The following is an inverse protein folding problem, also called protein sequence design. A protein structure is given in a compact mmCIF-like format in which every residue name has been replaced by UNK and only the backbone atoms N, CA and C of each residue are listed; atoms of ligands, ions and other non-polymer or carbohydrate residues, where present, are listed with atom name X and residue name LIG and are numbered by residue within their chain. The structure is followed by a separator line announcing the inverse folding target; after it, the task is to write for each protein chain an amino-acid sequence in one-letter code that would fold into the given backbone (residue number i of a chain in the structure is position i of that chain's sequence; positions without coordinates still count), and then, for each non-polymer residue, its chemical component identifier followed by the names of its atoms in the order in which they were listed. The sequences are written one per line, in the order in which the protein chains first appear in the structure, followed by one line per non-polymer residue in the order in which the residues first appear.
data_IF_714790489148
#
_entry.id   IF_714790489148
#
_cell.length_a   1.000
_cell.length_b   1.000
_cell.length_c   1.000
_cell.angle_alpha   90.00
_cell.angle_beta   90.00
_cell.angle_gamma   90.00
#
_symmetry.space_group_name_H-M   'P 1'
#
loop_
_entity.id
_entity.type
_entity.pdbx_description
1 polymer ?
#
# COMPACT_ATOMS: atom_id res chain seq x y z
N UNK A 1 0.64 16.04 17.20
CA UNK A 1 0.55 15.91 15.37
C UNK A 1 0.53 17.30 15.39
N UNK A 2 0.48 18.18 15.14
CA UNK A 2 0.47 19.44 13.97
C UNK A 2 2.35 19.18 13.55
N UNK A 3 3.29 19.07 14.86
CA UNK A 3 4.65 18.59 13.29
C UNK A 3 4.49 17.23 12.49
N UNK A 4 4.01 16.96 12.72
CA UNK A 4 3.60 15.59 11.34
C UNK A 4 2.60 16.16 10.22
N UNK A 5 1.93 17.31 10.01
CA UNK A 5 1.06 17.54 9.27
C UNK A 5 1.26 17.49 7.85
N UNK A 6 2.54 18.07 7.37
CA UNK A 6 3.26 18.13 6.20
C UNK A 6 3.35 16.14 5.74
N UNK A 7 3.85 15.56 6.74
CA UNK A 7 3.78 14.04 6.71
C UNK A 7 2.58 13.30 6.05
N UNK A 8 1.77 13.95 7.33
CA UNK A 8 0.26 13.57 6.81
C UNK A 8 -0.06 14.11 5.27
N UNK A 9 -0.29 14.99 4.65
CA UNK A 9 -0.65 15.06 3.60
C UNK A 9 0.52 14.54 2.77
N UNK A 10 1.45 14.67 2.60
CA UNK A 10 1.99 13.86 1.64
C UNK A 10 2.10 12.42 1.71
N UNK A 11 1.45 11.38 2.31
CA UNK A 11 1.35 10.49 2.46
C UNK A 11 -0.21 9.95 2.19
N UNK A 12 -1.09 11.44 2.26
CA UNK A 12 -2.17 10.95 1.67
C UNK A 12 -2.30 10.58 0.29
N UNK A 13 -1.57 12.36 -0.03
CA UNK A 13 -1.60 12.32 -1.17
C UNK A 13 -0.59 11.16 -2.17
N UNK A 14 0.17 10.35 -1.52
CA UNK A 14 1.33 9.19 -1.96
C UNK A 14 -0.20 8.06 -2.24
N UNK A 15 -0.66 7.69 -1.55
CA UNK A 15 -2.06 7.00 -1.06
C UNK A 15 -2.45 6.75 -2.56
N UNK A 16 -3.25 7.80 -2.97
CA UNK A 16 -3.93 7.71 -3.92
C UNK A 16 -3.09 7.44 -5.27
N UNK A 17 -1.99 7.73 -5.10
CA UNK A 17 -0.74 7.43 -6.52
C UNK A 17 -0.46 6.11 -6.29
N UNK A 18 -0.34 5.74 -5.01
CA UNK A 18 0.03 4.02 -4.95
C UNK A 18 -1.27 3.09 -5.38
N UNK A 19 -2.66 3.32 -5.44
CA UNK A 19 -3.78 2.89 -5.78
C UNK A 19 -3.86 2.78 -7.40
N UNK A 20 -4.13 3.68 -7.70
CA UNK A 20 -3.95 3.99 -9.52
C UNK A 20 -2.37 3.20 -10.05
N UNK A 21 -1.42 3.54 -9.12
CA UNK A 21 -0.19 2.02 -9.67
C UNK A 21 -0.71 0.56 -9.46
N UNK A 22 -1.52 0.32 -8.57
CA UNK A 22 -1.91 -0.84 -8.35
C UNK A 22 -2.66 -1.45 -9.24
N UNK A 23 -3.65 -0.70 -9.82
CA UNK A 23 -4.98 -0.50 -10.98
C UNK A 23 -4.38 -0.75 -12.13
N UNK A 24 -3.37 -0.51 -12.16
CA UNK A 24 -2.75 -0.01 -13.68
C UNK A 24 -1.86 -1.86 -13.36
N UNK A 25 -0.92 -1.90 -12.74
CA UNK A 25 -0.29 -3.14 -12.71
C UNK A 25 -1.83 -3.74 -12.90
N UNK A 26 -2.56 -4.47 -12.12
CA UNK A 26 -3.82 -5.18 -12.46
C UNK A 26 -4.26 -5.40 -14.18
N UNK A 27 -4.41 -4.43 -14.63
CA UNK A 27 -5.42 -3.86 -15.52
C UNK A 27 -4.11 -4.39 -16.48
N UNK A 28 -2.77 -4.26 -16.31
CA UNK A 28 -1.28 -4.70 -17.15
C UNK A 28 -1.52 -6.61 -17.49
N UNK A 29 -1.49 -6.88 -16.22
CA UNK A 29 -1.22 -8.30 -15.87
C UNK A 29 -2.25 -9.29 -16.77
N UNK A 30 -3.88 -8.25 -16.42
CA UNK A 30 -4.83 -9.01 -17.35
C UNK A 30 -4.64 -9.23 -18.66
N UNK A 31 -4.01 -8.09 -18.79
CA UNK A 31 -3.50 -8.15 -20.84
C UNK A 31 -2.28 -9.39 -21.21
N UNK A 32 -1.85 -9.46 -20.30
CA UNK A 32 -0.73 -10.81 -20.24
C UNK A 32 0.67 -10.10 -20.24
N UNK A 33 0.91 -8.61 -20.01
CA UNK A 33 1.95 -7.64 -20.35
C UNK A 33 2.72 -7.66 -19.10
N UNK A 34 3.15 -8.76 -18.22
CA UNK A 34 4.11 -9.01 -17.68
C UNK A 34 5.13 -8.78 -17.34
N UNK A 35 6.55 -7.92 -18.17
CA UNK A 35 7.45 -7.62 -18.42
C UNK A 35 8.10 -6.05 -17.57
N UNK A 36 6.82 -5.07 -18.43
CA UNK A 36 6.67 -4.07 -18.27
C UNK A 36 6.00 -3.79 -16.69
N UNK A 37 4.62 -4.90 -16.20
CA UNK A 37 4.23 -4.75 -14.97
C UNK A 37 5.60 -4.85 -13.40
N UNK A 38 6.85 -5.16 -13.80
CA UNK A 38 7.33 -5.26 -12.86
C UNK A 38 8.15 -3.85 -12.07
N UNK A 39 8.27 -2.95 -13.06
CA UNK A 39 8.85 -2.07 -13.03
C UNK A 39 7.72 -1.14 -11.96
N UNK A 40 6.65 -1.15 -12.62
CA UNK A 40 5.72 -0.50 -11.83
C UNK A 40 5.38 -0.60 -10.31
N UNK A 41 5.31 -2.41 -10.18
CA UNK A 41 4.97 -3.28 -9.36
C UNK A 41 5.93 -2.71 -7.76
N UNK A 42 7.44 -2.72 -8.36
CA UNK A 42 8.17 -2.39 -7.33
C UNK A 42 8.25 -0.73 -7.25
N UNK A 43 7.47 0.14 -7.92
CA UNK A 43 7.38 1.41 -7.53
C UNK A 43 6.53 1.54 -6.61
N UNK A 44 5.22 0.33 -6.48
CA UNK A 44 4.29 0.33 -5.91
C UNK A 44 4.28 -0.32 -4.07
N UNK A 45 5.22 -1.24 -4.32
CA UNK A 45 5.56 -1.60 -3.43
C UNK A 45 6.47 -0.83 -2.48
N UNK A 46 7.76 -0.02 -2.98
CA UNK A 46 8.32 0.98 -2.54
C UNK A 46 7.63 1.91 -2.10
N UNK A 47 6.44 2.41 -2.44
CA UNK A 47 5.20 3.90 -2.17
C UNK A 47 4.79 3.29 -1.01
N UNK A 48 4.24 1.75 -0.69
CA UNK A 48 4.08 1.24 0.35
C UNK A 48 5.03 1.27 1.63
N UNK A 49 5.79 0.96 1.62
CA UNK A 49 7.02 0.60 2.47
C UNK A 49 7.23 2.20 3.00
N UNK A 50 7.11 3.10 2.12
CA UNK A 50 7.91 4.49 2.29
C UNK A 50 6.29 5.19 3.40
N UNK A 51 5.47 4.59 2.99
CA UNK A 51 4.21 5.49 3.78
C UNK A 51 4.14 4.88 5.01
N UNK A 52 4.19 3.40 5.24
CA UNK A 52 4.40 2.56 6.24
C UNK A 52 5.39 3.16 7.10
N UNK A 53 6.81 3.37 6.46
CA UNK A 53 7.73 3.97 8.07
C UNK A 53 7.52 5.26 7.97
N UNK A 54 7.07 6.09 6.82
CA UNK A 54 6.82 7.74 7.61
C UNK A 54 5.49 7.76 8.59
N UNK A 55 4.51 6.53 8.60
CA UNK A 55 3.72 6.73 9.77
C UNK A 55 4.01 6.02 10.75
N UNK A 56 4.99 5.55 11.01
CA UNK A 56 5.73 4.55 12.63
C UNK A 56 5.74 5.38 13.27
N UNK A 57 6.54 6.40 13.28
CA UNK A 57 6.51 7.63 14.36
C UNK A 57 5.21 7.56 15.26
N UNK A 58 3.90 7.81 14.00
CA UNK A 58 2.52 8.49 14.66
C UNK A 58 1.99 6.76 15.01
N UNK A 59 2.21 5.67 14.71
CA UNK A 59 1.52 4.55 15.06
C UNK A 59 1.87 3.75 16.36
N UNK A 60 3.03 4.31 16.83
CA UNK A 60 3.31 4.31 18.52
C UNK A 60 2.69 4.44 19.51
N UNK A 61 1.77 5.83 18.77
CA UNK A 61 1.19 6.96 20.12
C UNK A 61 -0.20 6.73 19.76
N UNK A 62 -1.13 7.40 18.69
CA UNK A 62 -2.50 7.41 18.73
C UNK A 62 -3.24 7.30 17.13
N UNK A 63 -2.14 5.93 16.04
CA UNK A 63 -3.10 5.35 15.14
C UNK A 63 -3.35 3.68 15.56
N UNK A 64 -2.86 2.97 17.08
CA UNK A 64 -2.28 2.02 16.91
C UNK A 64 -3.84 1.16 17.07
N UNK A 65 -4.74 1.17 17.74
CA UNK A 65 -5.69 0.38 17.84
C UNK A 65 -6.09 0.20 16.60
N UNK A 66 -6.44 0.49 15.41
CA UNK A 66 -6.84 0.03 14.62
C UNK A 66 -6.14 -0.18 12.74
N UNK A 67 -5.21 1.13 13.02
CA UNK A 67 -4.10 0.85 11.35
C UNK A 67 -3.23 -0.02 11.85
N UNK A 68 -2.54 -0.49 12.86
CA UNK A 68 -1.03 -1.24 12.96
C UNK A 68 -1.72 -3.01 12.45
N UNK A 69 -3.32 -3.44 12.68
CA UNK A 69 -3.30 -4.60 12.27
C UNK A 69 -3.47 -4.74 10.89
N UNK A 70 -4.29 -3.35 10.23
CA UNK A 70 -4.21 -3.11 8.93
C UNK A 70 -2.89 -3.16 8.39
N UNK A 71 -1.83 -2.56 8.68
CA UNK A 71 -0.29 -2.65 8.40
C UNK A 71 0.00 -3.68 8.37
N UNK A 72 0.06 -4.54 9.70
CA UNK A 72 0.28 -6.32 9.39
C UNK A 72 0.25 -6.75 8.32
N UNK A 73 -1.26 -6.95 8.05
CA UNK A 73 -1.65 -7.57 7.02
C UNK A 73 -1.36 -7.26 5.29
N UNK A 74 -1.25 -5.79 5.35
CA UNK A 74 -1.09 -5.06 3.93
C UNK A 74 0.62 -5.73 4.15
N UNK A 75 1.67 -5.85 5.00
CA UNK A 75 2.89 -6.44 4.87
C UNK A 75 3.07 -7.59 4.56
N UNK A 76 2.32 -8.69 5.31
CA UNK A 76 1.82 -9.93 4.90
C UNK A 76 1.65 -9.99 3.18
N UNK A 77 0.60 -9.49 2.52
CA UNK A 77 0.49 -9.41 1.68
C UNK A 77 1.69 -9.58 0.40
N UNK A 78 2.37 -8.20 0.82
CA UNK A 78 3.54 -7.40 0.41
C UNK A 78 4.77 -9.05 -0.29
N UNK A 79 5.07 -9.48 1.49
CA UNK A 79 5.44 -9.97 1.51
C UNK A 79 5.48 -11.33 0.63
N UNK A 80 4.36 -11.97 0.71
CA UNK A 80 3.85 -13.11 0.00
C UNK A 80 4.11 -12.59 -1.66
N UNK A 81 3.69 -11.85 -2.04
CA UNK A 81 3.49 -11.15 -3.70
C UNK A 81 5.21 -11.21 -3.54
N UNK A 82 6.06 -10.58 -2.75
CA UNK A 82 7.53 -10.81 -3.42
C UNK A 82 7.98 -12.35 -3.72
N UNK A 83 7.38 -13.04 -2.58
CA UNK A 83 8.13 -14.30 -2.16
C UNK A 83 7.26 -15.33 -3.64
N UNK A 84 6.09 -15.11 -3.94
CA UNK A 84 5.85 -15.50 -5.21
C UNK A 84 6.53 -15.12 -6.85
N UNK A 85 6.55 -13.44 -6.74
CA UNK A 85 7.79 -13.03 -7.64
C UNK A 85 9.01 -13.38 -8.00
N UNK A 86 10.00 -13.37 -6.63
CA UNK A 86 11.21 -14.13 -6.90
C UNK A 86 11.19 -15.63 -7.41
N UNK A 87 10.03 -16.21 -7.32
CA UNK A 87 10.09 -17.37 -7.65
C UNK A 87 9.55 -18.00 -9.35
N UNK A 88 9.46 -16.60 -9.89
CA UNK A 88 8.75 -16.90 -11.41
C UNK A 88 7.65 -17.47 -11.09
N UNK A 89 6.91 -17.16 -10.24
CA UNK A 89 5.26 -17.50 -9.96
C UNK A 89 4.59 -16.09 -10.50
N UNK A 90 4.59 -15.71 -11.92
CA UNK A 90 3.66 -14.72 -12.42
C UNK A 90 2.07 -15.09 -12.19
N UNK A 91 1.81 -16.20 -12.60
CA UNK A 91 0.49 -16.70 -11.98
C UNK A 91 -0.10 -16.23 -10.89
N UNK A 92 0.51 -16.88 -9.76
CA UNK A 92 0.73 -16.67 -8.51
C UNK A 92 0.46 -15.29 -7.65
N UNK A 93 1.66 -14.71 -8.36
CA UNK A 93 1.57 -13.34 -8.23
C UNK A 93 0.80 -12.26 -8.55
N UNK A 94 -0.16 -12.35 -9.74
CA UNK A 94 -1.35 -12.13 -9.89
C UNK A 94 -2.55 -12.27 -9.15
N UNK A 95 -2.62 -13.64 -8.68
CA UNK A 95 -3.56 -14.04 -7.78
C UNK A 95 -3.75 -13.23 -6.62
N UNK A 96 -2.18 -13.40 -5.85
CA UNK A 96 -1.93 -12.65 -4.75
C UNK A 96 -2.39 -11.18 -4.15
N UNK A 97 -1.93 -10.81 -5.77
CA UNK A 97 -2.11 -8.88 -5.86
C UNK A 97 -3.63 -8.47 -5.97
N UNK A 98 -4.37 -9.95 -6.61
CA UNK A 98 -6.39 -9.15 -6.31
C UNK A 98 -6.77 -9.98 -5.52
N UNK A 99 -6.56 -10.68 -4.95
CA UNK A 99 -7.33 -11.51 -3.66
C UNK A 99 -6.71 -11.54 -2.34
N UNK A 100 -5.40 -10.77 -2.53
CA UNK A 100 -4.69 -10.57 -0.89
C UNK A 100 -3.89 -8.52 -0.97
N UNK A 101 -3.35 -8.79 -2.11
CA UNK A 101 -2.64 -6.79 -1.66
C UNK A 101 -3.92 -6.42 -2.32
N UNK A 102 -4.51 -6.24 -2.96
CA UNK A 102 -6.06 -5.10 -3.57
C UNK A 102 -6.42 -4.47 -2.19
N UNK A 103 -7.15 -6.08 -1.64
CA UNK A 103 -8.00 -5.74 -1.10
C UNK A 103 -7.85 -5.02 0.56
N UNK A 104 -6.20 -5.98 1.17
CA UNK A 104 -5.32 -5.43 1.76
C UNK A 104 -5.45 -3.68 2.06
N UNK A 105 -4.81 -3.15 0.98
CA UNK A 105 -4.25 -1.88 0.57
C UNK A 105 -5.74 -0.74 0.62
N UNK A 106 -6.86 -1.70 -0.14
CA UNK A 106 -8.53 -0.57 0.15
C UNK A 106 -8.68 -0.33 1.42
N UNK A 107 -8.67 -1.49 2.58
CA UNK A 107 -8.78 -1.49 3.38
C UNK A 107 -7.92 -0.34 4.80
N UNK A 108 -6.38 -1.11 4.42
CA UNK A 108 -6.07 0.24 4.92
C UNK A 108 -5.36 1.61 4.57
N UNK A 109 -6.07 2.25 3.14
CA UNK A 109 -6.09 3.23 2.91
C UNK A 109 -7.69 3.92 3.06
N UNK A 110 -8.98 3.40 3.23
CA UNK A 110 -9.75 3.84 4.06
C UNK A 110 -9.54 3.93 5.47
N UNK A 111 -8.74 3.61 6.69
CA UNK A 111 -8.56 3.51 7.45
C UNK A 111 -8.01 4.45 7.77
N UNK A 112 -6.70 4.84 7.12
CA UNK A 112 -5.72 5.72 7.15
C UNK A 112 -6.29 7.39 6.67
N UNK A 113 -7.27 7.29 6.00
CA UNK A 113 -8.60 8.27 5.03
C UNK A 113 -8.87 8.62 6.64
N UNK A 114 -9.74 7.88 7.35
CA UNK A 114 -10.70 8.10 8.05
C UNK A 114 -9.73 8.67 9.31
N UNK A 115 -8.80 8.51 9.66
CA UNK A 115 -8.15 8.79 11.03
C UNK A 115 -7.55 10.03 10.59
N UNK A 116 -6.20 10.20 10.09
CA UNK A 116 -5.29 11.24 9.15
C UNK A 116 -6.39 12.44 8.40
N UNK A 117 -7.40 12.66 7.82
CA UNK A 117 -8.00 13.31 6.87
C UNK A 117 -8.60 14.68 7.74
N UNK A 118 -9.40 14.18 8.72
CA UNK A 118 -9.47 15.40 9.79
C UNK A 118 -8.56 15.71 10.34
N UNK A 119 -7.59 15.95 10.44
CA UNK A 119 -6.17 16.59 11.04
C UNK A 119 -5.96 17.61 10.15
N UNK A 120 -6.01 17.65 8.90
CA UNK A 120 -5.16 18.05 7.41
C UNK A 120 -6.39 19.29 7.11
N UNK A 121 -7.78 19.02 7.94
CA UNK A 121 -8.80 20.33 7.38
C UNK A 121 -9.16 21.17 8.62
N UNK A 122 -8.56 20.82 9.82
CA UNK A 122 -8.67 21.70 10.87
C UNK A 122 -7.69 22.86 10.95
#
# INVERSE_FOLDING_TARGET
MEKYLDIIRRVLELSDTVLEGLRYVQARLDKGDFIQTFEMLNDVVSGINSMVGALQPMMEDELADSLVPLTDELNRALDTLVTAYEQNQSLEAMSILRINLTPAYLEWQAELNRQLHPLILS
#
